data_IF_534206876110
#
_entry.id   IF_534206876110
#
_cell.length_a   1.000
_cell.length_b   1.000
_cell.length_c   1.000
_cell.angle_alpha   90.00
_cell.angle_beta   90.00
_cell.angle_gamma   90.00
#
_symmetry.space_group_name_H-M   'P 1'
#
loop_
_entity.id
_entity.type
_entity.pdbx_description
1 polymer ?
#
# COMPACT_ATOMS: atom_id res chain seq x y z
N UNK A 1 -32.88 18.76 21.91
CA UNK A 1 -32.90 17.53 23.15
C UNK A 1 -31.64 16.70 22.96
N UNK A 2 -30.60 17.09 23.63
CA UNK A 2 -29.33 16.13 23.45
C UNK A 2 -29.54 15.26 24.16
N UNK A 3 -29.16 14.03 23.61
CA UNK A 3 -29.42 12.16 24.32
C UNK A 3 -28.25 12.14 24.84
N UNK A 4 -27.73 12.05 25.72
CA UNK A 4 -26.27 11.87 26.27
C UNK A 4 -26.59 10.26 26.20
N UNK A 5 -25.60 10.25 24.76
CA UNK A 5 -24.71 8.78 24.69
C UNK A 5 -23.67 8.15 25.88
N UNK A 6 -24.30 7.50 26.11
CA UNK A 6 -23.26 6.64 27.09
C UNK A 6 -21.84 6.73 27.08
N UNK A 7 -21.03 6.52 28.24
CA UNK A 7 -19.71 6.72 28.63
C UNK A 7 -19.26 6.39 27.48
N UNK A 8 -18.20 7.62 26.40
CA UNK A 8 -17.95 6.99 25.64
C UNK A 8 -16.26 7.19 26.09
N UNK A 9 -15.58 5.93 26.32
CA UNK A 9 -14.79 5.37 27.20
C UNK A 9 -13.32 4.63 26.53
N UNK A 10 -13.16 5.01 25.23
CA UNK A 10 -12.08 4.64 24.38
C UNK A 10 -11.41 6.35 24.35
N UNK A 11 -10.63 6.86 24.73
CA UNK A 11 -9.92 8.01 24.21
C UNK A 11 -9.31 7.71 22.94
N UNK A 12 -9.88 8.21 21.67
CA UNK A 12 -9.46 8.56 20.50
C UNK A 12 -7.97 9.16 20.64
N UNK A 13 -6.88 7.98 20.14
CA UNK A 13 -5.99 7.49 19.83
C UNK A 13 -5.08 9.33 19.05
N UNK A 14 -4.92 10.10 19.59
CA UNK A 14 -5.34 11.27 19.35
C UNK A 14 -4.01 12.03 18.96
N UNK A 15 -3.62 11.29 17.27
CA UNK A 15 -2.45 11.33 16.73
C UNK A 15 -2.84 11.88 15.39
N UNK A 16 -3.39 12.19 15.21
CA UNK A 16 -3.68 12.92 13.49
C UNK A 16 -3.03 14.40 13.71
N UNK A 17 -2.40 14.86 12.51
CA UNK A 17 -2.75 16.31 12.20
C UNK A 17 -4.03 17.40 12.82
N UNK A 18 -5.25 16.30 12.08
CA UNK A 18 -6.41 16.92 11.66
C UNK A 18 -6.85 17.34 13.69
N UNK A 19 -7.55 18.15 14.23
CA UNK A 19 -8.44 18.71 15.48
C UNK A 19 -9.80 19.15 15.04
N UNK A 20 -10.84 18.70 15.75
CA UNK A 20 -12.13 19.86 15.63
C UNK A 20 -11.86 20.87 15.71
N UNK A 21 -12.55 21.69 14.87
CA UNK A 21 -12.48 22.88 14.23
C UNK A 21 -11.24 23.84 13.30
N UNK A 22 -10.76 22.62 12.61
CA UNK A 22 -9.51 22.73 11.38
C UNK A 22 -10.36 23.36 10.53
N UNK A 23 -9.97 24.06 9.55
CA UNK A 23 -10.96 24.50 8.17
C UNK A 23 -9.89 24.26 6.99
N UNK A 24 -10.80 23.73 6.45
CA UNK A 24 -9.88 23.99 4.85
C UNK A 24 -10.54 23.97 3.71
N UNK A 25 -10.30 24.07 2.61
CA UNK A 25 -10.75 24.31 1.21
C UNK A 25 -10.70 23.17 0.23
N UNK A 26 -11.60 23.05 -0.70
CA UNK A 26 -11.56 21.95 -1.90
C UNK A 26 -12.96 22.45 -2.84
N UNK A 27 -12.30 22.39 -4.00
CA UNK A 27 -12.90 23.05 -5.13
C UNK A 27 -13.64 24.00 -5.09
N UNK A 28 -12.91 24.92 -4.25
CA UNK A 28 -13.43 26.73 -3.85
C UNK A 28 -14.67 26.37 -2.81
N UNK A 29 -14.89 25.09 -2.28
CA UNK A 29 -15.81 25.26 -1.23
C UNK A 29 -14.73 25.06 0.20
N UNK A 30 -15.25 25.83 1.28
CA UNK A 30 -14.55 26.05 2.75
C UNK A 30 -15.08 24.98 3.37
N UNK A 31 -14.59 24.17 4.64
CA UNK A 31 -15.26 23.57 5.47
C UNK A 31 -14.46 23.63 6.59
N UNK A 32 -15.38 23.35 7.54
CA UNK A 32 -14.86 23.13 8.86
C UNK A 32 -15.06 21.65 9.96
N UNK A 33 -14.03 20.64 10.33
CA UNK A 33 -14.11 19.75 10.85
C UNK A 33 -14.56 19.92 12.34
N UNK A 34 -16.19 19.28 12.08
CA UNK A 34 -16.71 19.72 13.63
C UNK A 34 -17.30 18.57 14.10
N UNK A 35 -16.81 17.19 13.41
CA UNK A 35 -17.25 15.78 14.13
C UNK A 35 -16.07 14.85 14.03
N UNK A 36 -15.99 13.90 14.38
CA UNK A 36 -15.61 12.78 14.06
C UNK A 36 -16.00 11.21 14.88
N UNK A 37 -15.55 10.08 13.58
CA UNK A 37 -16.00 8.88 14.44
C UNK A 37 -14.80 7.76 14.10
N UNK A 38 -14.61 6.97 14.72
CA UNK A 38 -13.60 6.07 15.14
C UNK A 38 -14.56 4.50 14.62
N UNK A 39 -13.73 3.80 13.08
CA UNK A 39 -14.20 3.06 13.18
C UNK A 39 -13.20 1.73 13.37
N UNK A 40 -13.54 0.26 13.56
CA UNK A 40 -12.84 -0.41 13.94
C UNK A 40 -13.62 -1.53 12.80
N UNK A 41 -12.28 -2.20 11.74
CA UNK A 41 -12.66 -3.28 10.75
C UNK A 41 -11.70 -4.59 10.81
N UNK A 42 -12.32 -5.69 10.38
CA UNK A 42 -11.53 -6.84 10.25
C UNK A 42 -11.92 -7.86 11.48
N UNK A 43 -11.74 -9.14 12.13
CA UNK A 43 -11.51 -10.06 12.94
C UNK A 43 -10.54 -10.50 13.42
N UNK A 44 -10.06 -10.86 14.77
CA UNK A 44 -9.05 -11.44 15.32
C UNK A 44 -7.52 -10.73 14.91
N UNK A 45 -6.93 -11.08 13.83
CA UNK A 45 -5.63 -10.77 13.89
C UNK A 45 -5.33 -9.49 12.65
N UNK A 46 -6.70 -9.46 11.94
CA UNK A 46 -6.73 -8.58 10.90
C UNK A 46 -7.02 -7.03 11.06
N UNK A 47 -7.62 -6.98 12.61
CA UNK A 47 -8.29 -5.93 13.40
C UNK A 47 -7.49 -4.76 13.29
N UNK A 48 -8.05 -3.94 12.20
CA UNK A 48 -7.51 -1.98 12.09
C UNK A 48 -8.54 -1.27 12.81
N UNK A 49 -8.19 0.31 12.61
CA UNK A 49 -9.57 1.34 12.76
C UNK A 49 -8.63 2.64 11.99
N UNK A 50 -9.69 3.06 11.07
CA UNK A 50 -9.59 4.55 10.78
C UNK A 50 -10.26 5.36 11.21
N UNK A 51 -10.52 6.77 11.05
CA UNK A 51 -11.05 7.64 11.49
C UNK A 51 -11.72 8.73 10.14
N UNK A 52 -12.85 8.36 10.58
CA UNK A 52 -13.52 9.67 9.61
C UNK A 52 -13.97 10.97 10.18
N UNK A 53 -13.80 12.12 9.66
CA UNK A 53 -13.71 13.55 10.24
C UNK A 53 -15.30 13.81 9.40
N UNK A 54 -16.09 14.48 9.99
CA UNK A 54 -17.35 15.07 9.98
C UNK A 54 -16.58 16.43 9.22
N UNK A 55 -17.07 17.05 7.98
CA UNK A 55 -16.77 18.01 7.18
C UNK A 55 -17.73 18.93 7.13
N UNK A 56 -18.02 20.25 7.99
CA UNK A 56 -19.36 21.01 7.53
C UNK A 56 -19.10 22.04 6.49
N UNK A 57 -19.60 21.79 5.29
CA UNK A 57 -19.06 23.13 4.32
C UNK A 57 -19.83 24.41 4.59
N UNK A 58 -19.34 25.60 3.61
CA UNK A 58 -19.86 26.76 4.05
C UNK A 58 -21.24 27.18 3.49
N UNK A 59 -21.72 26.63 2.76
CA UNK A 59 -23.33 25.89 2.51
C UNK A 59 -24.00 25.27 3.64
N UNK A 60 -23.96 24.95 4.91
CA UNK A 60 -24.24 23.87 5.45
C UNK A 60 -24.23 22.65 5.15
N UNK A 61 -23.89 21.98 3.58
CA UNK A 61 -23.79 20.57 3.44
C UNK A 61 -22.87 19.74 4.21
N UNK A 62 -22.79 18.54 4.26
CA UNK A 62 -22.08 17.80 5.29
C UNK A 62 -21.00 17.26 4.32
N UNK A 63 -19.82 16.74 4.40
CA UNK A 63 -18.72 16.25 3.88
C UNK A 63 -18.13 15.54 4.42
N UNK A 64 -17.02 14.40 4.36
CA UNK A 64 -16.30 13.27 4.88
C UNK A 64 -14.49 13.41 4.83
N UNK A 65 -14.06 13.59 5.43
CA UNK A 65 -12.87 13.46 5.30
C UNK A 65 -11.59 11.94 5.82
N UNK A 66 -11.90 11.19 5.49
CA UNK A 66 -11.79 9.82 5.79
C UNK A 66 -10.24 10.24 5.62
N UNK A 67 -9.63 9.46 7.45
CA UNK A 67 -8.00 9.92 7.12
C UNK A 67 -7.29 8.21 7.81
N UNK A 68 -6.75 8.01 7.03
CA UNK A 68 -6.15 6.35 7.34
C UNK A 68 -4.98 6.17 6.80
N UNK A 69 -3.51 6.47 7.93
CA UNK A 69 -1.68 6.71 7.43
C UNK A 69 -1.53 7.64 6.53
N UNK A 70 -1.92 8.76 6.87
CA UNK A 70 -1.47 9.75 5.96
C UNK A 70 -1.91 10.10 4.35
N UNK A 71 -2.77 8.81 4.30
CA UNK A 71 -3.75 8.77 3.23
C UNK A 71 -5.51 9.46 3.52
N UNK A 72 -5.89 10.69 2.73
CA UNK A 72 -6.64 11.30 2.58
C UNK A 72 -7.82 11.42 1.41
N UNK A 73 -9.48 10.66 2.14
CA UNK A 73 -10.17 10.92 0.97
C UNK A 73 -11.69 11.95 1.41
N UNK A 74 -11.44 12.59 0.76
CA UNK A 74 -12.57 13.96 0.63
C UNK A 74 -13.78 13.06 0.21
N UNK A 75 -14.72 12.93 1.27
CA UNK A 75 -15.95 12.21 0.01
C UNK A 75 -17.28 13.38 0.71
N UNK A 76 -18.67 13.44 0.08
CA UNK A 76 -19.80 13.93 -0.06
C UNK A 76 -21.03 12.93 -0.65
N UNK A 77 -22.03 12.56 0.44
CA UNK A 77 -23.41 12.17 0.64
C UNK A 77 -23.40 12.41 -1.21
N UNK A 78 -24.11 10.91 -1.74
CA UNK A 78 -24.87 10.99 -2.92
C UNK A 78 -26.41 10.22 -3.16
N UNK A 79 -26.66 10.85 -3.89
CA UNK A 79 -28.60 10.29 -3.80
C UNK A 79 -27.90 9.15 -4.53
N UNK A 80 -28.16 8.19 -4.50
CA UNK A 80 -28.53 6.84 -5.74
C UNK A 80 -29.41 6.84 -6.35
N UNK A 81 -29.22 7.14 -7.48
CA UNK A 81 -30.59 6.95 -8.66
C UNK A 81 -31.12 5.65 -9.40
N UNK A 82 -30.56 4.41 -8.26
CA UNK A 82 -30.42 3.34 -8.51
C UNK A 82 -31.12 2.40 -6.85
N UNK A 83 -31.19 1.44 -7.42
CA UNK A 83 -30.87 0.27 -5.84
C UNK A 83 -29.39 -0.16 -5.91
N UNK A 84 -28.86 0.16 -4.57
CA UNK A 84 -27.56 -0.12 -3.91
C UNK A 84 -27.69 -1.81 -3.95
N UNK A 85 -27.09 -2.32 -4.77
CA UNK A 85 -26.40 -4.04 -4.79
C UNK A 85 -26.39 -4.62 -3.57
N UNK A 86 -26.78 -6.01 -3.06
CA UNK A 86 -26.63 -5.90 -1.32
C UNK A 86 -25.04 -6.08 -1.43
N UNK A 87 -24.91 -6.19 -0.65
CA UNK A 87 -23.22 -6.15 -0.27
C UNK A 87 -22.57 -7.82 -0.29
N UNK A 88 -23.35 -8.86 -0.48
CA UNK A 88 -23.17 -9.97 -1.08
C UNK A 88 -22.87 -10.54 -2.31
N UNK A 89 -23.36 -9.41 -3.16
CA UNK A 89 -23.40 -9.28 -4.37
C UNK A 89 -22.20 -8.42 -4.79
N UNK A 90 -21.17 -7.64 -3.99
CA UNK A 90 -19.73 -7.29 -4.36
C UNK A 90 -18.82 -7.94 -3.61
N UNK A 91 -18.13 -8.76 -3.96
CA UNK A 91 -17.46 -9.26 -3.75
C UNK A 91 -15.72 -8.83 -4.34
N UNK A 92 -14.73 -8.47 -3.24
CA UNK A 92 -13.94 -8.23 -3.43
C UNK A 92 -13.13 -8.47 -4.93
N UNK A 93 -12.64 -7.39 -5.93
CA UNK A 93 -11.72 -7.49 -7.00
C UNK A 93 -12.52 -7.76 -8.08
N UNK A 94 -14.03 -7.73 -7.94
CA UNK A 94 -15.00 -7.66 -9.56
C UNK A 94 -15.21 -6.08 -9.26
N UNK A 95 -16.08 -6.19 -10.61
CA UNK A 95 -16.15 -5.02 -11.81
C UNK A 95 -17.44 -4.53 -11.71
N UNK A 96 -17.94 -3.43 -11.30
CA UNK A 96 -19.62 -3.13 -10.97
C UNK A 96 -19.73 -1.73 -11.78
N UNK A 97 -21.02 -1.59 -12.61
CA UNK A 97 -21.22 -0.67 -12.78
C UNK A 97 -22.46 0.43 -12.56
N UNK A 98 -21.83 1.61 -11.81
CA UNK A 98 -23.15 1.84 -11.02
C UNK A 98 -22.97 3.59 -12.11
N UNK A 99 -24.13 4.07 -12.70
CA UNK A 99 -24.43 5.01 -12.83
C UNK A 99 -23.74 5.41 -14.17
N UNK A 100 -23.39 4.69 -15.14
CA UNK A 100 -22.74 4.20 -16.09
C UNK A 100 -20.86 4.53 -15.90
N UNK A 101 -20.33 4.63 -15.10
CA UNK A 101 -18.98 4.40 -14.56
C UNK A 101 -18.95 2.82 -14.38
N UNK A 102 -17.78 2.46 -14.61
CA UNK A 102 -17.46 1.38 -13.63
C UNK A 102 -16.59 1.53 -12.64
N UNK A 103 -16.56 0.40 -11.50
CA UNK A 103 -15.87 0.40 -10.60
C UNK A 103 -15.59 -0.99 -10.32
N UNK A 104 -14.42 -1.26 -9.67
CA UNK A 104 -14.35 -2.28 -8.88
C UNK A 104 -13.95 -2.48 -7.12
N UNK A 105 -14.88 -3.52 -6.61
CA UNK A 105 -14.82 -3.83 -5.24
C UNK A 105 -13.53 -3.87 -4.85
N UNK A 106 -12.92 -2.84 -3.82
CA UNK A 106 -11.72 -3.06 -3.28
C UNK A 106 -11.75 -2.99 -1.59
N UNK A 107 -12.61 -3.29 -1.21
CA UNK A 107 -13.04 -3.66 0.24
C UNK A 107 -14.69 -4.10 0.69
N UNK A 108 -14.89 -5.14 1.41
CA UNK A 108 -16.27 -5.78 1.90
C UNK A 108 -15.89 -6.48 2.57
N UNK A 109 -16.13 -5.68 3.42
CA UNK A 109 -15.82 -6.02 5.05
C UNK A 109 -16.78 -5.33 6.59
N UNK A 110 -17.17 -6.08 7.91
CA UNK A 110 -17.75 -5.92 8.60
C UNK A 110 -17.45 -4.61 8.88
N UNK A 111 -17.69 -3.56 9.78
CA UNK A 111 -17.12 -2.65 10.52
C UNK A 111 -17.94 -2.57 11.87
N UNK A 112 -17.32 -1.59 12.87
CA UNK A 112 -17.90 -1.31 14.17
C UNK A 112 -17.70 0.38 14.51
N UNK A 113 -18.49 1.54 14.71
CA UNK A 113 -18.29 2.50 15.29
C UNK A 113 -17.93 1.85 17.00
N UNK A 114 -16.62 2.15 17.01
CA UNK A 114 -16.06 2.49 18.40
C UNK A 114 -16.35 3.80 19.16
N UNK A 115 -15.96 4.76 18.53
CA UNK A 115 -15.90 6.11 19.14
C UNK A 115 -16.40 7.18 18.11
N UNK A 116 -16.94 8.14 19.00
CA UNK A 116 -17.35 9.56 17.83
C UNK A 116 -17.22 10.59 18.96
N UNK A 117 -17.05 11.97 18.34
CA UNK A 117 -16.69 12.86 19.15
C UNK A 117 -17.42 14.15 18.27
N UNK A 118 -17.78 15.41 18.66
CA UNK A 118 -18.53 16.72 18.29
C UNK A 118 -19.42 16.47 17.50
N UNK A 119 -19.95 17.42 16.36
CA UNK A 119 -21.60 17.20 15.83
C UNK A 119 -21.09 16.30 14.90
N UNK A 120 -21.97 15.37 14.05
CA UNK A 120 -22.56 14.28 13.66
C UNK A 120 -23.98 13.82 12.81
N UNK A 121 -23.90 14.35 11.50
CA UNK A 121 -25.23 14.57 11.54
C UNK A 121 -26.16 12.91 11.43
N UNK A 122 -25.31 12.25 11.86
CA UNK A 122 -25.94 10.24 12.03
C UNK A 122 -25.22 9.91 12.35
N UNK A 123 -25.62 9.18 13.33
CA UNK A 123 -23.89 8.35 14.46
C UNK A 123 -25.39 7.06 13.83
N UNK A 124 -24.24 6.04 13.37
CA UNK A 124 -23.87 4.64 13.22
C UNK A 124 -24.71 3.90 14.82
N UNK A 125 -25.30 2.92 15.06
CA UNK A 125 -25.34 2.21 16.26
C UNK A 125 -23.55 1.61 16.54
N UNK A 126 -23.33 1.98 18.06
CA UNK A 126 -22.42 2.14 18.72
C UNK A 126 -22.01 0.60 19.23
N UNK A 127 -20.61 0.18 18.70
CA UNK A 127 -20.70 -1.25 19.26
C UNK A 127 -21.22 -2.39 18.57
N UNK A 128 -21.96 -2.02 17.38
CA UNK A 128 -22.86 -2.94 16.26
C UNK A 128 -22.12 -3.14 15.21
N UNK A 129 -21.45 -4.23 14.52
CA UNK A 129 -21.42 -4.75 13.37
C UNK A 129 -22.19 -4.61 12.05
N UNK A 130 -21.82 -3.86 11.33
CA UNK A 130 -22.50 -3.68 9.72
C UNK A 130 -21.45 -3.32 8.56
N UNK A 131 -22.39 -3.62 7.52
CA UNK A 131 -21.21 -3.91 6.72
C UNK A 131 -21.07 -2.62 5.41
N UNK A 132 -19.60 -2.56 5.34
CA UNK A 132 -19.19 -1.31 4.54
C UNK A 132 -18.54 -2.11 3.08
N UNK A 133 -18.87 -1.22 1.77
CA UNK A 133 -17.88 -1.84 0.71
C UNK A 133 -17.86 -0.45 -0.03
N UNK A 134 -16.50 -0.68 -0.31
CA UNK A 134 -16.14 0.11 -0.63
C UNK A 134 -15.65 -0.26 -2.44
N UNK A 135 -15.84 0.35 -3.84
CA UNK A 135 -15.33 0.76 -4.88
C UNK A 135 -14.79 1.54 -5.81
N UNK A 136 -13.50 1.23 -6.39
CA UNK A 136 -12.69 2.30 -6.44
C UNK A 136 -13.17 2.50 -8.41
N UNK A 137 -13.15 3.70 -9.00
CA UNK A 137 -13.50 4.06 -10.13
C UNK A 137 -12.44 2.81 -10.92
N UNK A 138 -12.53 2.15 -12.28
CA UNK A 138 -12.01 2.03 -12.98
C UNK A 138 -11.17 2.61 -13.75
N UNK A 139 -9.78 2.21 -14.55
CA UNK A 139 -9.24 3.34 -15.21
C UNK A 139 -9.30 4.91 -15.08
N UNK A 140 -8.72 5.44 -15.95
CA UNK A 140 -8.53 6.88 -16.38
C UNK A 140 -7.26 7.61 -15.34
N UNK A 141 -7.68 8.58 -15.57
CA UNK A 141 -6.12 9.40 -15.26
C UNK A 141 -6.30 9.86 -13.59
N UNK A 142 -5.24 9.64 -13.04
CA UNK A 142 -5.22 10.35 -11.05
C UNK A 142 -6.03 11.07 -10.67
N UNK A 143 -6.41 12.60 -11.39
CA UNK A 143 -7.54 13.37 -11.11
C UNK A 143 -9.34 12.58 -11.46
N UNK A 144 -9.36 11.77 -12.47
CA UNK A 144 -10.18 11.47 -12.22
C UNK A 144 -10.54 10.46 -11.36
N UNK A 145 -10.02 9.72 -11.01
CA UNK A 145 -10.37 8.60 -9.97
C UNK A 145 -11.35 9.06 -8.93
N UNK A 146 -12.30 8.12 -8.76
CA UNK A 146 -13.41 8.11 -7.37
C UNK A 146 -13.36 6.80 -6.99
N UNK A 147 -13.59 7.05 -5.54
CA UNK A 147 -14.20 6.17 -4.33
C UNK A 147 -15.09 6.46 -4.26
N UNK A 148 -16.28 5.52 -3.80
CA UNK A 148 -17.45 5.02 -3.54
C UNK A 148 -18.16 4.40 -2.16
N UNK A 149 -18.23 4.80 -1.64
CA UNK A 149 -18.78 4.07 -0.73
C UNK A 149 -20.02 3.28 0.19
N UNK A 150 -20.26 2.15 0.39
CA UNK A 150 -21.77 2.01 0.75
C UNK A 150 -21.74 1.77 2.17
N UNK A 151 -22.74 2.12 3.17
CA UNK A 151 -22.65 1.62 4.03
C UNK A 151 -24.09 1.71 4.50
N UNK A 152 -24.03 0.16 4.57
CA UNK A 152 -25.53 -0.76 5.25
C UNK A 152 -25.76 -0.77 6.56
N UNK A 153 -24.84 0.15 7.84
CA UNK A 153 -25.50 0.16 8.60
C UNK A 153 -27.03 1.08 8.34
N UNK A 154 -27.65 1.34 7.51
CA UNK A 154 -28.78 2.26 7.06
C UNK A 154 -29.46 1.37 6.35
N UNK A 155 -31.18 1.47 6.32
CA UNK A 155 -32.20 1.57 5.33
C UNK A 155 -32.85 2.25 4.42
N UNK A 156 -32.50 2.65 3.17
CA UNK A 156 -31.57 2.32 2.32
C UNK A 156 -30.27 2.47 2.60
N UNK A 157 -29.16 1.48 2.14
CA UNK A 157 -27.53 2.23 2.32
C UNK A 157 -27.23 3.52 2.17
N UNK A 158 -26.24 4.18 2.98
CA UNK A 158 -26.28 5.11 2.57
C UNK A 158 -24.41 5.00 1.99
N UNK A 159 -24.81 6.39 0.71
CA UNK A 159 -24.04 6.69 -0.51
C UNK A 159 -22.89 7.52 -0.28
N UNK A 160 -21.63 7.44 -0.02
CA UNK A 160 -20.29 8.59 -0.28
C UNK A 160 -19.90 8.49 -2.00
N UNK A 161 -19.73 9.64 -2.64
CA UNK A 161 -18.69 9.77 -3.34
C UNK A 161 -17.70 10.42 -3.29
N UNK A 162 -16.27 10.12 -3.38
CA UNK A 162 -14.97 11.28 -2.82
C UNK A 162 -13.89 10.42 -4.21
N UNK A 163 -12.50 11.52 -3.52
CA UNK A 163 -11.26 11.14 -4.36
C UNK A 163 -10.28 11.46 -3.63
N UNK A 164 -8.87 11.06 -3.67
CA UNK A 164 -8.06 11.08 -2.65
C UNK A 164 -7.42 12.60 -2.27
N UNK A 165 -7.05 12.80 -1.87
CA UNK A 165 -6.62 14.18 -1.80
C UNK A 165 -5.05 14.19 -0.50
N UNK A 166 -4.47 15.09 -0.64
CA UNK A 166 -3.01 15.13 0.34
C UNK A 166 -3.40 16.52 0.90
N UNK A 167 -3.40 16.51 2.20
CA UNK A 167 -3.07 17.70 3.26
C UNK A 167 -3.05 19.62 2.56
N UNK A 168 -2.08 19.25 1.62
CA UNK A 168 -1.46 20.39 1.49
C UNK A 168 -2.30 21.21 0.41
N UNK A 169 -3.34 20.17 -0.45
CA UNK A 169 -4.60 20.49 -1.70
C UNK A 169 -5.63 21.21 -0.84
N UNK A 170 -5.88 20.91 0.20
CA UNK A 170 -6.88 21.17 1.14
C UNK A 170 -6.34 22.76 1.92
N UNK A 171 -5.25 23.73 1.58
CA UNK A 171 -5.14 25.10 2.37
C UNK A 171 -5.60 25.07 3.86
N UNK A 172 -5.17 24.11 4.54
CA UNK A 172 -5.71 23.28 5.82
C UNK A 172 -4.86 24.83 7.11
N UNK A 173 -6.16 25.11 7.98
CA UNK A 173 -5.83 25.71 9.01
C UNK A 173 -6.05 25.23 10.19
N UNK A 174 -5.14 25.65 11.45
CA UNK A 174 -6.50 25.01 12.72
C UNK A 174 -5.34 23.29 12.91
N UNK A 175 -4.60 23.01 12.19
CA UNK A 175 -3.88 21.74 12.31
C UNK A 175 -3.45 21.44 13.84
N UNK A 176 -3.19 20.48 14.78
CA UNK A 176 -1.99 20.22 15.69
C UNK A 176 -0.82 20.62 15.32
N UNK A 177 -0.04 21.51 16.40
CA UNK A 177 1.55 21.76 16.31
C UNK A 177 2.46 20.73 15.97
N UNK A 178 3.25 20.44 15.14
CA UNK A 178 3.89 19.52 14.81
C UNK A 178 4.49 18.77 16.50
N UNK A 179 4.89 20.63 17.20
CA UNK A 179 5.67 20.51 18.41
C UNK A 179 4.58 19.70 19.53
N UNK A 180 3.31 19.70 19.08
CA UNK A 180 2.55 18.64 20.09
C UNK A 180 2.56 17.48 19.82
N UNK A 181 3.32 16.41 19.04
CA UNK A 181 3.26 15.64 18.63
C UNK A 181 4.69 14.67 19.19
N UNK A 182 5.76 15.35 19.17
CA UNK A 182 7.14 15.20 19.69
C UNK A 182 6.86 14.98 20.85
N UNK A 183 6.05 15.96 21.79
CA UNK A 183 6.19 15.22 23.23
C UNK A 183 5.48 14.08 23.83
N UNK A 184 4.70 13.68 22.95
CA UNK A 184 3.76 12.25 22.85
C UNK A 184 4.37 10.95 23.15
N UNK A 185 5.47 11.44 22.59
CA UNK A 185 6.28 9.45 22.43
C UNK A 185 5.82 8.85 23.57
N UNK A 186 5.19 7.96 23.17
CA UNK A 186 4.24 6.45 23.82
C UNK A 186 5.46 5.57 24.34
N UNK A 187 6.03 5.04 25.44
CA UNK A 187 6.86 4.38 25.55
C UNK A 187 5.90 3.42 26.38
N UNK A 188 6.74 2.24 26.39
CA UNK A 188 6.40 0.54 27.26
C UNK A 188 7.29 -0.12 27.39
N UNK A 189 7.63 -0.85 28.24
CA UNK A 189 9.06 -1.84 28.21
C UNK A 189 8.56 -2.80 26.91
N UNK A 190 8.97 -3.42 26.38
CA UNK A 190 9.17 -4.62 25.21
C UNK A 190 8.96 -5.67 26.52
N UNK A 191 7.76 -6.61 25.98
CA UNK A 191 7.04 -7.61 26.54
C UNK A 191 8.03 -8.98 26.42
N UNK A 192 8.93 -8.93 25.70
CA UNK A 192 9.97 -10.01 25.30
C UNK A 192 11.27 -10.11 26.25
N UNK A 193 11.79 -8.86 26.48
CA UNK A 193 13.02 -8.43 27.18
C UNK A 193 13.38 -7.23 27.83
N UNK A 194 11.67 -6.41 28.05
CA UNK A 194 12.06 -5.23 29.39
C UNK A 194 12.53 -4.27 28.89
N UNK A 195 13.30 -4.14 27.56
CA UNK A 195 13.70 -3.08 27.42
C UNK A 195 12.78 -1.84 26.88
N UNK A 196 12.90 -0.56 26.78
CA UNK A 196 12.24 0.52 26.87
C UNK A 196 11.57 0.24 24.69
N UNK A 197 10.64 0.73 24.56
CA UNK A 197 10.34 0.73 22.93
C UNK A 197 9.84 2.27 22.97
N UNK A 198 9.86 2.81 22.37
CA UNK A 198 9.46 4.61 21.84
C UNK A 198 8.85 4.56 20.72
N UNK A 199 7.73 4.55 20.58
CA UNK A 199 6.70 4.68 19.36
C UNK A 199 6.71 6.29 18.93
N UNK A 200 7.06 6.33 17.87
CA UNK A 200 7.29 7.89 17.26
C UNK A 200 6.38 8.01 16.37
N UNK A 201 6.06 7.28 15.45
CA UNK A 201 4.96 7.36 14.47
C UNK A 201 3.26 7.67 15.57
N UNK A 202 2.71 8.45 15.37
CA UNK A 202 1.21 8.26 16.16
C UNK A 202 0.49 7.64 15.41
N UNK A 203 0.24 6.52 14.54
CA UNK A 203 -0.48 5.72 13.77
C UNK A 203 -0.18 4.30 13.84
N UNK A 204 0.95 4.40 14.39
CA UNK A 204 1.90 3.04 14.76
C UNK A 204 0.83 1.91 14.98
N UNK A 205 0.47 1.00 14.47
CA UNK A 205 -0.03 -0.13 14.59
C UNK A 205 0.64 -1.68 15.52
N UNK A 206 1.99 -1.79 14.56
CA UNK A 206 2.98 -2.48 14.90
C UNK A 206 4.32 -2.13 15.09
N UNK A 207 5.40 -2.44 15.90
CA UNK A 207 6.51 -1.60 16.27
C UNK A 207 7.33 -3.17 16.23
N UNK A 208 8.80 -3.17 15.98
CA UNK A 208 9.80 -3.92 16.22
C UNK A 208 10.83 -3.57 17.86
N UNK A 209 10.79 -3.92 18.85
CA UNK A 209 11.89 -3.81 20.08
C UNK A 209 13.36 -3.29 19.26
N UNK A 210 13.90 -2.21 19.62
CA UNK A 210 15.19 -2.10 19.40
C UNK A 210 16.03 -2.71 19.74
N UNK A 211 15.91 -3.49 20.57
CA UNK A 211 16.98 -4.20 21.39
C UNK A 211 17.01 -5.69 20.76
N UNK A 212 15.86 -6.41 20.81
CA UNK A 212 15.55 -7.68 20.37
C UNK A 212 14.68 -8.26 19.45
N UNK A 213 14.37 -7.14 18.43
CA UNK A 213 13.78 -7.22 17.24
C UNK A 213 12.43 -7.74 17.29
N UNK A 214 11.62 -7.85 18.46
CA UNK A 214 10.36 -8.76 18.75
C UNK A 214 9.42 -7.80 18.52
N UNK A 215 8.62 -8.50 17.21
CA UNK A 215 7.89 -7.48 16.80
C UNK A 215 6.46 -7.41 17.66
N UNK A 216 6.01 -5.95 18.02
CA UNK A 216 4.49 -5.65 18.74
C UNK A 216 3.57 -5.51 18.34
N UNK A 217 2.51 -6.22 18.55
CA UNK A 217 1.33 -5.51 18.10
C UNK A 217 0.79 -4.60 18.88
N UNK A 218 0.31 -3.24 18.36
CA UNK A 218 0.16 -2.36 19.08
C UNK A 218 -1.59 -1.86 18.86
N UNK A 219 -1.88 -2.62 17.98
CA UNK A 219 -3.59 -2.49 17.23
C UNK A 219 -4.64 -2.05 18.83
N UNK A 220 -4.24 -2.59 19.67
CA UNK A 220 -5.04 -2.45 20.78
C UNK A 220 -4.76 -1.55 21.70
N UNK A 221 -3.96 -0.62 21.42
CA UNK A 221 -3.18 0.50 22.61
C UNK A 221 -2.19 -0.29 23.14
N UNK A 222 -1.18 0.48 23.82
CA UNK A 222 0.13 0.42 24.85
C UNK A 222 -0.67 0.11 26.31
N UNK A 223 -1.85 0.30 26.95
CA UNK A 223 -2.70 -0.23 28.17
C UNK A 223 -2.82 -1.37 28.46
N UNK A 224 -2.57 -2.53 27.55
CA UNK A 224 -2.95 -3.73 28.08
C UNK A 224 -1.93 -5.38 27.84
N UNK A 225 -2.57 -6.03 27.79
CA UNK A 225 -1.59 -7.35 27.03
C UNK A 225 -0.87 -7.53 25.87
N UNK A 226 0.46 -6.74 25.57
CA UNK A 226 0.53 -6.64 23.82
C UNK A 226 1.29 -7.81 23.79
N UNK A 227 0.20 -8.11 22.28
CA UNK A 227 0.93 -9.62 21.43
C UNK A 227 2.04 -9.38 21.04
N UNK A 228 2.84 -10.13 21.47
CA UNK A 228 4.08 -9.92 20.34
C UNK A 228 5.03 -11.53 19.65
N UNK A 229 5.80 -11.04 18.75
CA UNK A 229 5.80 -12.61 18.00
C UNK A 229 7.47 -12.45 17.96
N UNK A 230 8.55 -13.14 18.63
CA UNK A 230 10.13 -13.42 18.55
C UNK A 230 10.15 -13.31 17.01
N UNK A 231 11.43 -12.94 16.19
CA UNK A 231 11.84 -13.22 14.83
C UNK A 231 13.30 -13.60 14.98
N UNK A 232 13.32 -14.49 14.18
CA UNK A 232 14.13 -15.44 13.77
C UNK A 232 15.24 -14.70 12.58
N UNK A 233 16.41 -15.48 12.59
CA UNK A 233 16.94 -15.13 11.07
C UNK A 233 17.00 -13.49 10.52
N UNK A 234 17.56 -12.40 11.72
CA UNK A 234 17.23 -11.05 11.06
C UNK A 234 17.72 -10.94 9.55
N UNK A 235 17.21 -9.92 9.20
CA UNK A 235 17.68 -9.37 7.41
C UNK A 235 18.23 -8.45 8.15
N UNK A 236 19.23 -7.68 7.31
CA UNK A 236 19.89 -6.60 7.79
C UNK A 236 19.28 -5.32 6.68
N UNK A 237 18.74 -4.18 6.73
CA UNK A 237 18.59 -3.11 5.92
C UNK A 237 19.99 -2.54 5.45
N UNK A 238 19.75 -2.50 4.13
CA UNK A 238 21.21 -1.81 3.58
C UNK A 238 20.75 0.03 4.17
N UNK A 239 19.53 0.48 4.30
CA UNK A 239 19.14 1.90 4.42
C UNK A 239 18.91 1.56 5.46
N UNK A 240 19.64 2.18 6.79
CA UNK A 240 19.57 2.09 8.53
C UNK A 240 17.93 2.69 8.72
N UNK A 241 16.88 2.17 9.25
CA UNK A 241 15.89 2.90 10.11
C UNK A 241 16.62 4.45 10.63
N UNK A 242 15.23 5.26 10.42
CA UNK A 242 15.19 6.52 10.78
C UNK A 242 16.12 7.90 9.91
N UNK A 243 17.13 6.81 8.91
CA UNK A 243 17.49 7.62 7.80
C UNK A 243 16.66 8.60 6.90
N UNK A 244 16.89 9.54 6.47
CA UNK A 244 15.72 10.08 5.83
C UNK A 244 17.53 10.83 4.33
N UNK A 245 16.04 10.83 2.96
CA UNK A 245 16.52 11.04 1.86
C UNK A 245 15.83 11.34 1.06
N UNK A 246 16.47 12.09 0.17
CA UNK A 246 15.21 12.87 -0.88
C UNK A 246 15.09 12.36 -2.35
N UNK A 247 14.07 11.90 -2.38
CA UNK A 247 13.59 10.96 -3.68
C UNK A 247 12.85 12.00 -4.04
N UNK A 248 12.65 12.15 -5.58
CA UNK A 248 11.99 13.30 -6.67
C UNK A 248 11.35 14.36 -5.96
N UNK A 249 12.50 15.10 -5.01
CA UNK A 249 12.60 16.40 -4.62
C UNK A 249 11.44 16.28 -3.00
N UNK A 250 11.38 14.96 -2.75
CA UNK A 250 10.69 14.79 -1.36
C UNK A 250 11.40 14.54 -0.36
N UNK A 251 11.34 14.91 1.01
CA UNK A 251 12.56 14.59 2.21
C UNK A 251 11.07 13.08 2.39
N UNK A 252 12.43 11.79 2.73
CA UNK A 252 11.83 10.80 2.88
C UNK A 252 12.54 10.16 4.11
N UNK A 253 11.74 10.07 5.54
CA UNK A 253 12.56 8.55 6.32
C UNK A 253 11.87 7.39 6.55
N UNK A 254 12.78 6.62 6.73
CA UNK A 254 12.91 5.25 6.71
C UNK A 254 12.21 5.01 8.36
N UNK A 255 10.98 4.60 8.05
CA UNK A 255 10.20 4.39 9.53
C UNK A 255 10.22 2.71 9.50
N UNK A 256 9.84 2.08 8.60
CA UNK A 256 9.49 0.28 8.86
C UNK A 256 10.46 -0.35 7.67
N UNK A 257 10.96 -1.50 8.03
CA UNK A 257 11.43 -2.05 6.72
C UNK A 257 10.71 -3.38 6.89
N UNK A 258 10.57 -4.30 5.85
CA UNK A 258 9.92 -5.68 5.87
C UNK A 258 10.84 -6.28 4.61
N UNK A 259 11.22 -8.03 4.69
CA UNK A 259 11.35 -8.56 4.32
C UNK A 259 10.38 -9.85 3.59
N UNK A 260 9.65 -10.09 2.57
CA UNK A 260 8.97 -10.72 1.65
C UNK A 260 9.66 -12.27 0.94
N UNK A 261 9.25 -13.32 1.20
CA UNK A 261 9.54 -14.19 0.32
C UNK A 261 8.20 -14.23 -0.75
N UNK A 262 8.49 -14.48 -1.96
CA UNK A 262 7.58 -14.85 -2.97
C UNK A 262 7.40 -16.30 -3.62
N UNK A 263 6.39 -16.75 -4.11
CA UNK A 263 6.45 -18.21 -5.16
C UNK A 263 5.56 -18.20 -5.93
N UNK A 264 5.78 -18.35 -7.38
CA UNK A 264 5.10 -18.35 -8.12
C UNK A 264 4.27 -20.16 -7.87
N UNK A 265 2.93 -19.72 -8.44
CA UNK A 265 2.12 -20.41 -8.65
C UNK A 265 2.19 -21.97 -9.46
N UNK A 266 3.15 -21.63 -10.35
CA UNK A 266 3.76 -22.45 -11.36
C UNK A 266 5.30 -23.21 -11.58
N UNK A 267 5.66 -22.59 -9.90
CA UNK A 267 7.73 -22.74 -10.21
C UNK A 267 7.52 -23.12 -8.59
N UNK A 268 8.30 -23.93 -8.60
CA UNK A 268 9.16 -24.40 -7.21
C UNK A 268 9.76 -23.54 -6.02
N UNK A 269 10.18 -22.67 -7.13
CA UNK A 269 11.41 -21.97 -6.70
C UNK A 269 10.85 -20.21 -5.69
N UNK A 270 11.37 -19.81 -4.61
CA UNK A 270 11.27 -19.19 -4.10
C UNK A 270 12.35 -17.59 -4.12
N UNK A 271 11.58 -16.61 -4.59
CA UNK A 271 12.44 -15.73 -4.47
C UNK A 271 12.24 -14.64 -3.05
N UNK A 272 12.86 -13.65 -3.09
CA UNK A 272 12.82 -12.90 -1.80
C UNK A 272 13.39 -11.20 -2.03
N UNK A 273 12.20 -10.21 -1.78
CA UNK A 273 12.49 -9.12 -1.84
C UNK A 273 12.51 -7.99 -0.31
N UNK A 274 13.19 -6.98 -0.97
CA UNK A 274 12.93 -6.02 0.76
C UNK A 274 12.23 -4.96 0.58
N UNK A 275 11.45 -4.18 1.52
CA UNK A 275 10.47 -2.85 0.97
C UNK A 275 10.68 -2.05 2.76
N UNK A 276 11.08 -0.84 2.48
CA UNK A 276 11.25 0.34 2.94
C UNK A 276 10.00 0.86 3.19
N UNK A 277 9.81 0.88 4.31
CA UNK A 277 8.25 1.86 4.50
C UNK A 277 8.83 3.15 4.52
N UNK A 278 8.80 4.06 3.84
CA UNK A 278 9.29 5.49 3.69
C UNK A 278 7.83 6.49 4.24
N UNK A 279 7.96 7.20 5.08
CA UNK A 279 7.29 8.58 5.38
C UNK A 279 7.47 10.03 5.48
N UNK A 280 6.68 10.27 4.97
CA UNK A 280 6.77 12.05 5.29
C UNK A 280 5.41 12.79 5.60
N UNK A 281 5.54 13.69 6.71
CA UNK A 281 4.18 14.01 7.43
C UNK A 281 3.41 14.84 6.42
N UNK A 282 3.58 15.48 5.60
CA UNK A 282 3.05 15.92 4.51
C UNK A 282 2.06 15.58 2.98
N UNK A 283 2.92 14.07 3.15
CA UNK A 283 2.61 13.04 2.18
C UNK A 283 2.37 11.95 2.31
N UNK A 284 2.44 11.29 3.66
CA UNK A 284 1.83 10.20 3.94
C UNK A 284 2.97 9.28 3.61
N UNK A 285 2.90 8.01 3.97
CA UNK A 285 3.75 6.75 2.70
C UNK A 285 4.02 6.76 1.74
N UNK A 286 5.17 6.16 1.53
CA UNK A 286 5.23 5.27 0.16
C UNK A 286 5.94 4.64 0.77
N UNK A 287 6.57 3.29 -0.46
CA UNK A 287 7.32 2.18 -0.13
C UNK A 287 8.50 2.18 -1.34
N UNK A 288 9.96 2.39 -0.85
CA UNK A 288 11.08 1.93 -1.26
C UNK A 288 11.26 0.47 -1.13
N UNK A 289 11.24 -0.27 -2.74
CA UNK A 289 11.09 -1.66 -3.16
C UNK A 289 13.26 -2.00 -3.08
N UNK A 290 12.98 -3.06 -2.84
CA UNK A 290 14.82 -3.52 -3.20
C UNK A 290 14.65 -5.31 -3.39
N UNK A 291 14.30 -5.20 -4.92
CA UNK A 291 14.41 -6.37 -5.76
C UNK A 291 15.18 -7.09 -6.83
N UNK A 292 15.64 -7.92 -6.94
CA UNK A 292 16.46 -8.81 -7.88
C UNK A 292 16.52 -7.72 -9.57
N UNK A 293 15.72 -7.10 -9.76
CA UNK A 293 15.20 -6.13 -11.38
C UNK A 293 15.50 -5.00 -10.85
N UNK A 294 15.83 -4.41 -9.46
CA UNK A 294 16.39 -3.38 -9.07
C UNK A 294 15.18 -2.69 -8.20
N UNK A 295 15.98 -0.83 -7.94
CA UNK A 295 15.17 -0.52 -7.13
C UNK A 295 13.34 0.55 -7.57
N UNK A 296 12.50 0.67 -7.01
CA UNK A 296 11.57 1.29 -7.30
C UNK A 296 10.58 2.04 -6.76
N UNK A 297 10.19 3.28 -6.59
CA UNK A 297 9.59 3.69 -5.45
C UNK A 297 7.85 3.81 -6.10
N UNK A 298 7.19 3.05 -4.78
CA UNK A 298 5.67 3.06 -5.27
C UNK A 298 4.85 3.53 -3.97
N UNK A 299 3.78 4.08 -4.62
CA UNK A 299 2.49 4.51 -3.67
C UNK A 299 1.20 4.20 -4.09
N UNK A 300 0.71 3.79 -2.92
CA UNK A 300 -0.93 3.05 -3.28
C UNK A 300 -1.79 4.46 -3.84
N UNK A 301 -2.95 3.37 -5.08
CA UNK A 301 -3.33 4.38 -5.87
C UNK A 301 -4.76 4.64 -5.21
N UNK A 302 -5.69 5.36 -5.59
CA UNK A 302 -6.89 6.02 -5.02
C UNK A 302 -7.92 5.02 -6.11
N UNK A 303 -7.71 4.97 -7.47
CA UNK A 303 -8.43 4.61 -8.47
C UNK A 303 -7.98 2.84 -8.05
N UNK A 304 -8.73 2.01 -9.25
CA UNK A 304 -8.29 0.66 -9.87
C UNK A 304 -7.86 0.99 -11.26
N UNK A 305 -6.75 0.41 -11.87
CA UNK A 305 -6.01 -0.13 -12.47
C UNK A 305 -7.58 -1.02 -13.60
N UNK A 306 -7.58 -0.22 -15.10
CA UNK A 306 -8.91 -1.65 -15.64
C UNK A 306 -7.98 -2.71 -16.25
N UNK A 307 -8.18 -3.54 -15.93
CA UNK A 307 -7.57 -5.05 -15.64
C UNK A 307 -8.27 -5.58 -17.15
N UNK A 308 -7.35 -6.22 -18.24
CA UNK A 308 -8.07 -6.43 -19.29
C UNK A 308 -7.06 -8.42 -19.38
N UNK A 309 -8.02 -8.53 -20.97
CA UNK A 309 -7.04 -9.90 -21.43
C UNK A 309 -6.56 -11.58 -20.28
N UNK A 310 -7.61 -11.62 -18.98
CA UNK A 310 -7.55 -12.33 -18.10
C UNK A 310 -6.61 -12.24 -17.12
N UNK A 311 -6.56 -10.45 -16.98
CA UNK A 311 -5.32 -10.48 -15.92
C UNK A 311 -3.52 -9.67 -16.64
N UNK A 312 -3.81 -9.81 -17.70
CA UNK A 312 -2.15 -10.10 -19.02
C UNK A 312 -2.09 -8.59 -18.74
N UNK A 313 -2.93 -7.44 -18.74
CA UNK A 313 -2.89 -6.42 -19.26
C UNK A 313 -3.59 -5.91 -17.75
N UNK A 314 -3.06 -4.37 -17.76
CA UNK A 314 -3.32 -3.25 -16.79
C UNK A 314 -3.60 -1.89 -17.58
N UNK A 315 -4.61 -0.89 -17.65
CA UNK A 315 -4.75 -0.02 -18.01
C UNK A 315 -4.33 1.39 -16.94
N UNK A 316 -3.67 2.04 -16.64
CA UNK A 316 -3.62 3.16 -15.56
C UNK A 316 -3.17 4.07 -16.24
N UNK A 317 -3.72 5.55 -15.79
CA UNK A 317 -2.73 7.03 -16.12
C UNK A 317 -2.72 7.04 -17.60
N UNK A 318 -3.76 6.72 -18.54
CA UNK A 318 -3.05 6.63 -20.12
C UNK A 318 -2.09 5.96 -20.36
N UNK A 319 -1.71 4.71 -19.34
CA UNK A 319 -0.92 3.64 -20.13
C UNK A 319 -1.31 2.47 -20.10
N UNK A 320 -0.70 0.94 -20.62
CA UNK A 320 -1.09 -0.07 -20.56
C UNK A 320 -0.11 -0.86 -20.48
N UNK A 321 0.01 -1.02 -19.34
CA UNK A 321 0.86 -1.83 -18.67
C UNK A 321 0.66 -3.58 -19.09
N UNK A 322 2.21 -4.29 -19.46
CA UNK A 322 2.26 -5.77 -19.63
C UNK A 322 2.23 -6.65 -17.82
N UNK A 323 1.52 -7.53 -17.75
CA UNK A 323 1.75 -8.44 -16.43
C UNK A 323 2.90 -9.05 -16.64
N UNK A 324 4.19 -9.10 -15.61
CA UNK A 324 5.51 -9.34 -15.47
C UNK A 324 5.33 -10.59 -14.01
N UNK A 325 4.60 -10.54 -13.38
CA UNK A 325 4.81 -11.57 -12.70
C UNK A 325 3.23 -11.44 -11.92
N UNK A 326 2.92 -12.83 -11.27
CA UNK A 326 1.83 -13.70 -10.52
C UNK A 326 2.42 -14.32 -9.23
N UNK A 327 2.08 -13.92 -7.76
CA UNK A 327 2.58 -14.67 -7.26
C UNK A 327 2.26 -14.82 -5.83
N UNK A 328 2.67 -15.71 -5.06
CA UNK A 328 1.68 -15.65 -3.43
C UNK A 328 3.11 -14.94 -2.78
N UNK A 329 2.65 -14.29 -1.72
CA UNK A 329 3.83 -13.18 -1.00
C UNK A 329 3.39 -13.53 0.54
N UNK A 330 4.89 -13.79 1.60
CA UNK A 330 4.79 -13.98 2.82
C UNK A 330 5.61 -12.89 3.26
N UNK A 331 5.37 -12.22 4.57
CA UNK A 331 6.05 -11.53 5.22
C UNK A 331 7.25 -12.53 6.17
N UNK A 332 8.32 -12.30 5.85
CA UNK A 332 9.33 -13.29 6.53
C UNK A 332 10.00 -12.62 8.01
N UNK A 333 10.56 -10.90 7.78
CA UNK A 333 11.11 -10.30 8.67
C UNK A 333 10.58 -8.69 8.76
N UNK A 334 10.64 -8.50 10.01
CA UNK A 334 9.98 -6.95 10.07
C UNK A 334 10.95 -6.33 10.96
N UNK A 335 11.04 -4.72 10.66
CA UNK A 335 12.04 -3.98 11.69
C UNK A 335 11.22 -2.44 11.45
N UNK A 336 11.05 -2.38 12.63
CA UNK A 336 10.48 -0.44 12.77
C UNK A 336 9.32 -0.54 13.28
N UNK A 337 8.64 0.16 12.66
CA UNK A 337 7.51 1.17 12.77
C UNK A 337 6.25 0.84 11.55
N UNK A 338 5.30 0.55 11.73
CA UNK A 338 4.24 0.51 10.62
C UNK A 338 2.69 0.77 11.18
N UNK A 339 2.14 1.72 9.94
CA UNK A 339 0.67 1.34 10.53
C UNK A 339 -0.49 0.78 10.19
N UNK A 340 0.13 -0.28 9.96
CA UNK A 340 -1.05 -1.28 9.59
C UNK A 340 -0.44 -2.33 11.00
N UNK A 341 -1.44 -3.36 11.11
CA UNK A 341 -0.74 -4.85 12.06
C UNK A 341 0.09 -5.36 11.40
N UNK A 342 1.30 -5.27 10.63
CA UNK A 342 1.74 -6.30 10.05
C UNK A 342 2.46 -7.43 11.25
N UNK A 343 2.29 -8.60 10.15
CA UNK A 343 2.70 -9.90 10.78
C UNK A 343 3.75 -10.82 10.30
N UNK A 344 4.60 -11.31 10.60
CA UNK A 344 5.11 -12.26 10.24
C UNK A 344 4.54 -13.61 9.57
N UNK A 345 4.44 -14.62 8.53
CA UNK A 345 4.16 -15.33 8.08
C UNK A 345 2.24 -14.70 7.25
N UNK A 346 1.70 -13.21 7.23
CA UNK A 346 1.12 -12.54 6.60
C UNK A 346 1.47 -13.13 5.03
N UNK A 347 -0.04 -13.78 4.91
CA UNK A 347 0.40 -14.07 2.77
C UNK A 347 -0.56 -12.89 2.09
N UNK A 348 -0.45 -12.72 0.96
CA UNK A 348 -1.00 -12.00 0.48
C UNK A 348 -0.80 -12.70 -1.37
N UNK A 349 -1.99 -12.81 -2.42
CA UNK A 349 -1.62 -12.44 -3.39
C UNK A 349 -1.15 -11.22 -4.42
N UNK A 350 -0.47 -11.19 -5.21
CA UNK A 350 0.28 -10.39 -5.76
C UNK A 350 -0.03 -10.98 -7.99
N UNK A 351 -0.16 -9.77 -7.88
CA UNK A 351 0.45 -9.52 -9.77
C UNK A 351 0.91 -7.83 -9.73
N UNK A 352 2.21 -7.92 -10.51
CA UNK A 352 2.98 -7.32 -11.19
C UNK A 352 2.94 -6.62 -12.30
N UNK A 353 2.94 -5.57 -13.22
CA UNK A 353 2.25 -4.82 -14.35
C UNK A 353 3.35 -3.83 -14.41
N UNK A 354 4.14 -4.12 -15.89
CA UNK A 354 5.33 -2.87 -16.02
C UNK A 354 4.91 -2.41 -18.09
N UNK A 355 5.54 -0.94 -17.52
CA UNK A 355 5.43 -0.28 -18.90
C UNK A 355 6.47 0.96 -19.32
N UNK A 356 7.63 0.30 -19.74
CA UNK A 356 9.35 1.31 -19.43
C UNK A 356 9.50 1.16 -18.10
N UNK A 357 9.78 2.16 -17.29
CA UNK A 357 10.21 3.01 -16.14
C UNK A 357 8.72 2.60 -14.82
N UNK A 358 7.67 2.43 -15.16
CA UNK A 358 6.33 2.50 -15.04
C UNK A 358 6.48 1.46 -14.16
N UNK A 359 5.53 1.23 -12.65
CA UNK A 359 5.20 -0.07 -12.40
C UNK A 359 3.78 0.16 -12.01
N UNK A 360 2.91 -0.84 -11.83
CA UNK A 360 1.72 -0.95 -10.85
C UNK A 360 1.54 -2.53 -10.44
N UNK A 361 1.57 -2.45 -8.76
CA UNK A 361 1.31 -3.78 -8.32
C UNK A 361 0.00 -4.06 -8.12
N UNK A 362 -0.15 -5.13 -7.73
CA UNK A 362 -1.56 -5.22 -7.27
C UNK A 362 -1.26 -6.26 -5.93
N UNK A 363 -1.96 -6.01 -4.89
CA UNK A 363 -1.84 -7.22 -3.65
C UNK A 363 -3.27 -7.20 -3.61
N UNK A 364 -3.90 -8.29 -2.76
CA UNK A 364 -4.97 -9.15 -2.39
C UNK A 364 -5.01 -9.81 -1.22
N UNK A 365 -5.46 -9.57 -0.22
CA UNK A 365 -5.83 -10.71 0.73
C UNK A 365 -7.27 -10.86 0.54
N UNK A 366 -7.82 -11.95 1.87
CA UNK A 366 -9.56 -12.19 1.46
C UNK A 366 -10.16 -11.35 1.49
N UNK A 367 -10.47 -10.05 2.07
CA UNK A 367 -11.21 -8.92 2.22
C UNK A 367 -11.01 -7.53 1.58
N UNK A 368 -10.08 -7.64 1.01
CA UNK A 368 -9.12 -6.23 0.05
C UNK A 368 -8.29 -6.39 -0.78
N UNK A 369 -8.35 -5.67 -1.94
CA UNK A 369 -7.61 -5.35 -3.09
C UNK A 369 -6.69 -4.07 -2.91
N UNK A 370 -5.28 -3.95 -3.05
CA UNK A 370 -5.00 -2.21 -3.22
C UNK A 370 -4.09 -2.44 -4.53
N UNK A 371 -4.02 -1.24 -5.28
CA UNK A 371 -3.19 -1.25 -6.24
C UNK A 371 -2.61 -0.10 -5.83
N UNK A 372 -0.44 -0.20 -6.14
CA UNK A 372 0.00 0.90 -6.16
C UNK A 372 0.82 0.80 -7.26
N UNK A 373 1.00 2.32 -7.54
CA UNK A 373 1.73 2.56 -8.86
C UNK A 373 3.06 3.87 -8.46
N UNK A 374 4.17 3.23 -9.55
CA UNK A 374 5.29 4.07 -9.29
C UNK A 374 6.13 3.38 -10.58
N UNK A 375 8.20 3.69 -10.17
CA UNK A 375 8.57 3.70 -11.09
C UNK A 375 9.83 3.26 -10.50
N UNK A 376 10.63 2.36 -11.44
CA UNK A 376 11.99 1.91 -11.19
C UNK A 376 12.89 2.83 -10.81
N UNK A 377 13.94 3.19 -10.00
CA UNK A 377 14.79 4.28 -9.98
C UNK A 377 16.40 3.89 -10.22
N UNK A 378 17.32 4.88 -10.47
CA UNK A 378 18.72 3.69 -10.78
C UNK A 378 19.24 3.50 -9.11
N UNK A 379 19.97 2.96 -9.19
CA UNK A 379 20.69 2.34 -7.55
C UNK A 379 21.56 3.69 -7.22
N UNK A 380 22.21 4.21 -8.01
CA UNK A 380 22.96 5.19 -7.61
C UNK A 380 22.46 6.57 -6.92
N UNK A 381 21.12 6.90 -7.58
CA UNK A 381 19.99 7.78 -7.26
C UNK A 381 20.07 7.26 -5.85
N UNK A 382 19.19 6.19 -5.46
CA UNK A 382 18.99 5.56 -4.16
C UNK A 382 20.11 5.90 -3.07
N UNK A 383 20.96 5.57 -3.40
CA UNK A 383 22.31 5.82 -2.92
C UNK A 383 22.60 6.83 -2.72
N UNK A 384 22.74 7.92 -3.46
CA UNK A 384 23.22 9.52 -3.49
C UNK A 384 21.80 10.11 -2.17
N UNK A 385 20.31 9.82 -2.41
CA UNK A 385 19.40 10.26 -1.66
C UNK A 385 19.96 9.79 -0.31
N UNK A 386 19.95 8.93 0.31
CA UNK A 386 20.40 8.19 1.60
C UNK A 386 22.22 8.46 1.75
N UNK A 387 22.68 9.14 1.25
CA UNK A 387 24.29 9.47 1.77
C UNK A 387 24.98 8.18 1.77
N UNK A 388 24.72 7.21 0.97
CA UNK A 388 25.56 6.02 1.10
C UNK A 388 26.00 5.54 0.10
N UNK A 389 26.54 6.76 -1.14
CA UNK A 389 27.82 6.81 -2.12
C UNK A 389 29.14 5.75 -2.10
N UNK A 390 29.39 5.79 -0.71
CA UNK A 390 30.43 5.06 -0.45
C UNK A 390 30.27 3.06 -0.64
N UNK A 391 29.06 3.30 -0.28
CA UNK A 391 28.34 1.66 -0.50
C UNK A 391 27.42 1.58 -1.82
N UNK A 392 27.87 2.19 -2.90
CA UNK A 392 27.04 2.21 -4.01
C UNK A 392 26.75 0.90 -4.97
N UNK A 393 27.66 0.77 -4.21
CA UNK A 393 27.98 -1.55 -5.47
C UNK A 393 26.94 -2.18 -4.55
N UNK A 394 26.47 -1.76 -3.31
CA UNK A 394 25.60 -2.97 -2.92
C UNK A 394 24.22 -2.69 -3.01
N UNK A 395 23.90 -1.56 -3.71
CA UNK A 395 22.83 -1.02 -4.23
C UNK A 395 22.49 -1.59 -5.69
N UNK A 396 23.66 -2.28 -6.22
CA UNK A 396 23.65 -2.67 -7.69
C UNK A 396 22.83 -3.51 -7.94
N UNK A 397 21.70 -4.18 -8.41
CA UNK A 397 21.16 -5.41 -8.65
C UNK A 397 21.92 -6.14 -10.39
N UNK A 398 21.89 -7.23 -10.55
CA UNK A 398 22.88 -7.34 -11.58
C UNK A 398 21.94 -7.39 -12.98
N UNK A 399 20.45 -7.97 -12.77
CA UNK A 399 19.04 -7.21 -13.59
C UNK A 399 18.73 -5.80 -13.69
N UNK A 400 19.02 -4.87 -13.04
CA UNK A 400 18.71 -3.73 -13.09
C UNK A 400 19.18 -2.91 -14.19
N UNK A 401 19.91 -3.28 -14.98
CA UNK A 401 20.30 -2.89 -16.01
C UNK A 401 19.50 -2.57 -17.19
N UNK A 402 18.99 -1.69 -17.48
CA UNK A 402 18.09 -1.29 -18.74
C UNK A 402 18.78 -1.34 -19.45
N UNK A 403 18.40 -2.67 -20.22
CA UNK A 403 19.17 -3.62 -21.62
C UNK A 403 18.57 -2.13 -22.60
N UNK A 404 19.55 -1.21 -23.04
CA UNK A 404 19.50 -0.11 -24.00
C UNK A 404 19.37 -1.32 -25.42
N UNK A 405 18.45 -1.38 -25.79
CA UNK A 405 17.93 -2.25 -27.22
C UNK A 405 18.84 -1.51 -28.25
N UNK A 406 19.07 0.15 -28.06
CA UNK A 406 20.00 0.57 -29.02
C UNK A 406 21.48 -0.37 -29.65
N UNK A 407 22.53 -0.68 -28.82
CA UNK A 407 23.81 -1.25 -28.65
C UNK A 407 23.61 -2.76 -28.55
N UNK A 408 22.72 -3.20 -27.49
CA UNK A 408 22.90 -4.89 -27.26
C UNK A 408 22.31 -5.55 -28.41
N UNK A 409 21.12 -4.94 -29.30
CA UNK A 409 20.54 -5.79 -30.09
C UNK A 409 21.91 -5.87 -31.49
N UNK A 410 22.05 -4.90 -31.18
CA UNK A 410 23.16 -5.39 -32.65
C UNK A 410 24.36 -6.29 -32.86
N UNK A 411 24.83 -6.53 -30.98
CA UNK A 411 25.98 -7.16 -30.98
C UNK A 411 25.35 -8.53 -30.57
N UNK A 412 24.47 -8.62 -29.84
CA UNK A 412 23.76 -10.13 -29.68
C UNK A 412 23.00 -10.91 -31.25
N UNK A 413 22.39 -9.89 -31.68
CA UNK A 413 22.53 -10.37 -33.73
C UNK A 413 23.68 -10.55 -33.98
N UNK A 414 24.83 -9.85 -33.95
CA UNK A 414 25.69 -10.42 -34.51
C UNK A 414 26.51 -11.51 -33.84
N UNK A 415 26.44 -12.01 -32.38
CA UNK A 415 27.11 -13.14 -32.06
C UNK A 415 26.18 -14.45 -32.39
N UNK A 416 24.63 -14.07 -32.23
CA UNK A 416 23.46 -14.87 -32.71
C UNK A 416 23.79 -15.55 -34.48
N UNK A 417 24.35 -14.94 -35.09
CA UNK A 417 24.42 -14.76 -36.81
C UNK A 417 25.72 -15.55 -36.86
N UNK A 418 26.78 -15.04 -36.13
CA UNK A 418 28.21 -15.65 -36.01
C UNK A 418 28.10 -17.08 -35.21
N UNK A 419 27.41 -17.39 -34.61
CA UNK A 419 27.37 -18.86 -33.75
C UNK A 419 26.20 -19.82 -34.52
N UNK A 420 25.03 -19.65 -35.39
CA UNK A 420 24.21 -20.07 -36.62
C UNK A 420 25.65 -20.52 -37.85
N UNK A 421 26.09 -19.34 -38.11
CA UNK A 421 27.21 -19.47 -39.03
C UNK A 421 27.73 -20.58 -38.59
N UNK A 422 28.48 -20.82 -37.46
CA UNK A 422 29.73 -21.71 -36.97
C UNK A 422 28.63 -23.12 -37.04
N UNK A 423 27.78 -23.01 -36.53
CA UNK A 423 26.95 -24.03 -36.46
C UNK A 423 26.22 -24.99 -37.72
N UNK A 424 26.20 -23.92 -38.64
CA UNK A 424 26.04 -24.19 -40.02
C UNK A 424 27.28 -24.72 -40.46
N UNK A 425 28.59 -23.98 -40.22
CA UNK A 425 29.39 -25.00 -40.84
C UNK A 425 29.88 -26.07 -40.08
N UNK A 426 29.92 -26.58 -38.68
CA UNK A 426 29.95 -27.25 -37.92
C UNK A 426 28.96 -28.46 -38.51
N UNK A 427 27.56 -28.26 -38.95
CA UNK A 427 27.07 -29.35 -39.42
C UNK A 427 26.95 -29.64 -40.30
N UNK A 428 27.60 -28.72 -41.70
CA UNK A 428 28.35 -29.28 -42.79
C UNK A 428 29.29 -30.09 -42.98
N UNK A 429 30.56 -29.68 -42.04
CA UNK A 429 32.03 -30.30 -41.51
C UNK A 429 31.28 -31.94 -41.26
N UNK A 430 29.94 -31.97 -40.11
CA UNK A 430 29.79 -33.28 -39.63
C UNK A 430 29.13 -34.28 -40.82
N UNK A 431 28.11 -33.46 -41.83
CA UNK A 431 27.54 -34.24 -42.92
C UNK A 431 28.49 -34.53 -43.63
N UNK A 432 29.75 -34.31 -43.89
CA UNK A 432 31.04 -34.62 -44.73
C UNK A 432 31.70 -35.66 -43.68
N UNK A 433 31.50 -35.97 -42.99
CA UNK A 433 32.52 -36.86 -42.35
C UNK A 433 31.51 -38.42 -41.45
N UNK A 434 30.48 -37.95 -41.04
CA UNK A 434 29.38 -39.04 -40.49
C UNK A 434 29.49 -39.19 -39.60
N UNK A 435 29.33 -38.63 -38.45
CA UNK A 435 28.93 -38.76 -37.10
C UNK A 435 27.47 -38.33 -36.45
N UNK A 436 27.32 -40.03 -36.23
CA UNK A 436 25.73 -39.71 -35.28
C UNK A 436 26.22 -38.85 -33.68
N UNK A 437 25.46 -38.31 -32.80
CA UNK A 437 25.36 -38.10 -31.74
C UNK A 437 24.02 -37.67 -31.12
N UNK A 438 23.90 -38.69 -30.17
CA UNK A 438 22.82 -38.43 -29.14
C UNK A 438 22.89 -37.44 -28.46
N UNK A 439 21.60 -36.75 -28.47
CA UNK A 439 20.91 -34.93 -27.84
C UNK A 439 20.98 -35.53 -25.90
N UNK A 440 21.49 -34.36 -25.72
CA UNK A 440 20.84 -34.34 -23.77
C UNK A 440 20.83 -32.74 -24.16
N UNK A 441 19.59 -32.25 -23.81
CA UNK A 441 19.35 -31.42 -23.56
C UNK A 441 19.81 -30.68 -22.28
N UNK A 442 19.69 -29.79 -22.71
CA UNK A 442 20.50 -28.56 -21.55
C UNK A 442 19.45 -27.50 -21.42
N UNK A 443 18.31 -27.82 -20.32
CA UNK A 443 17.37 -26.65 -19.38
C UNK A 443 18.59 -25.72 -19.38
N UNK A 444 17.49 -24.34 -20.06
CA UNK A 444 17.52 -22.67 -19.83
C UNK A 444 16.89 -22.50 -18.33
N UNK A 445 18.16 -21.92 -17.42
CA UNK A 445 17.75 -21.30 -16.01
C UNK A 445 16.85 -20.09 -16.79
N UNK A 446 15.73 -19.88 -16.22
CA UNK A 446 14.80 -18.81 -16.26
C UNK A 446 15.27 -18.12 -14.99
N UNK A 447 16.09 -16.49 -14.92
CA UNK A 447 16.05 -15.92 -13.93
C UNK A 447 14.57 -15.46 -13.19
N UNK A 448 14.99 -15.57 -11.97
CA UNK A 448 13.61 -15.21 -11.11
C UNK A 448 13.45 -13.78 -11.28
N UNK A 449 12.76 -12.84 -11.55
CA UNK A 449 12.15 -11.54 -12.08
C UNK A 449 11.56 -10.92 -10.29
N UNK A 450 12.56 -9.95 -9.78
CA UNK A 450 12.37 -9.49 -8.54
C UNK A 450 10.52 -8.98 -8.63
N UNK A 451 10.03 -8.81 -7.42
CA UNK A 451 8.65 -8.31 -7.62
C UNK A 451 8.47 -7.25 -6.73
N UNK A 452 7.83 -6.29 -7.48
CA UNK A 452 7.21 -5.04 -6.68
C UNK A 452 6.13 -4.58 -5.73
N UNK A 453 6.65 -4.96 -4.54
CA UNK A 453 5.46 -5.15 -2.98
C UNK A 453 4.86 -3.29 -3.25
N UNK A 454 3.41 -3.43 -3.15
CA UNK A 454 2.96 -2.48 -2.64
C UNK A 454 2.10 -3.20 -1.21
N UNK A 455 2.23 -2.64 -0.03
CA UNK A 455 1.44 -2.72 0.88
C UNK A 455 0.18 -2.22 1.10
N UNK A 456 -0.65 -3.14 1.44
CA UNK A 456 -2.30 -2.46 2.10
C UNK A 456 -2.95 -3.22 3.18
N UNK A 457 -2.48 -2.34 4.34
CA UNK A 457 -3.55 -3.05 5.36
C UNK A 457 -4.45 -2.54 5.74
N UNK A 458 -5.45 -3.72 5.72
CA UNK A 458 -6.58 -4.10 5.80
C UNK A 458 -7.37 -2.63 6.86
N UNK A 459 -8.10 -1.95 5.44
CA UNK A 459 -8.73 -0.85 5.77
C UNK A 459 -9.38 -0.12 4.59
N UNK A 460 -10.58 -0.41 4.85
CA UNK A 460 -11.33 0.48 4.04
C UNK A 460 -11.44 1.71 3.96
N UNK A 461 -11.03 2.78 2.96
CA UNK A 461 -11.03 4.39 2.74
C UNK A 461 -12.43 4.59 2.20
N UNK A 462 -12.85 5.54 3.47
CA UNK A 462 -13.99 6.25 2.72
C UNK A 462 -13.47 7.45 1.56
#
# INVERSE_FOLDING_TARGET
>A
MLKRIGKMAELFDDHSLLQLGASGQIDGQGFTLVGRLQYAYGEGDERGTWTEWHALQTDGSSAYLSEDNGAYVYSRPVSSNGAVPPASELPVGHSVALGGQRYVVSSNQPVTLIAAQGELPKLPPLGQPFTVVEVRSEGGDEASQRVLSFDYGSAPPAVTLGRGVVLTDLNMSGLKAESAQEGSGRQFACPNCGSPVTVKLAESKAITCPQCHTLIDLSKGIGGELRHAVQDEPVRPLIALGSVGQLNGIHWQVVGFQHRLGQSPDDDESFGWTEYLLYNAKRGFAFLVDAEDGWSLVRPTTGAPKVTGNGAKAEYAGATYSRTWSYNAETSYVLGEFYWPVRRGQKTFNRDYAVGERILSLEQTGSEQTWSAGAKLDFNQVARAFKLQDKAALFRRQDAAPVSLGDAGSTLIKIIVVMMLVLAGMWLLAAMFGASSSGSGSGWGRSSGGSFGGYSSGGGHK
#
